data_IF_741780817716
#
_entry.id   IF_741780817716
#
_cell.length_a   1.000
_cell.length_b   1.000
_cell.length_c   1.000
_cell.angle_alpha   90.00
_cell.angle_beta   90.00
_cell.angle_gamma   90.00
#
_symmetry.space_group_name_H-M   'P 1'
#
loop_
_entity.id
_entity.type
_entity.pdbx_description
1 polymer ?
#
# COMPACT_ATOMS: atom_id res chain seq x y z
N UNK A 1 -3.16 -9.61 -12.43
CA UNK A 1 -2.97 -8.36 -12.06
C UNK A 1 -1.66 -7.80 -12.84
N UNK A 2 -2.05 -6.65 -13.19
CA UNK A 2 -0.78 -5.18 -13.48
C UNK A 2 -0.79 -4.27 -12.85
N UNK A 3 0.29 -4.31 -12.43
CA UNK A 3 0.90 -3.65 -11.15
C UNK A 3 2.18 -2.79 -11.80
N UNK A 4 2.32 -1.85 -11.03
CA UNK A 4 3.51 -0.85 -11.24
C UNK A 4 4.22 -0.21 -10.56
N UNK A 5 5.73 -0.20 -10.01
CA UNK A 5 6.25 0.35 -8.73
C UNK A 5 7.14 1.01 -9.45
N UNK A 6 7.55 2.69 -8.69
CA UNK A 6 7.58 3.68 -8.68
C UNK A 6 9.42 3.48 -7.89
N UNK A 7 10.56 3.11 -8.37
CA UNK A 7 11.65 3.26 -7.86
C UNK A 7 12.63 4.23 -8.37
N UNK A 8 14.22 3.63 -7.96
CA UNK A 8 15.48 4.56 -8.62
C UNK A 8 15.67 3.35 -10.18
N UNK A 9 15.90 4.13 -11.21
CA UNK A 9 16.20 2.62 -12.19
C UNK A 9 17.53 1.76 -11.64
N UNK A 10 18.29 2.24 -11.26
CA UNK A 10 19.51 1.08 -10.78
C UNK A 10 18.56 -0.40 -9.95
N UNK A 11 17.45 0.20 -9.18
CA UNK A 11 16.79 -0.80 -8.58
C UNK A 11 15.59 -1.58 -9.79
N UNK A 12 15.47 -0.73 -10.83
CA UNK A 12 14.62 -1.13 -11.53
C UNK A 12 15.24 -2.29 -12.61
N UNK A 13 16.22 -1.87 -12.84
CA UNK A 13 17.39 -2.91 -14.07
C UNK A 13 17.91 -4.13 -13.06
N UNK A 14 18.13 -3.83 -11.66
CA UNK A 14 18.23 -5.30 -11.12
C UNK A 14 17.60 -6.02 -11.00
N UNK A 15 16.01 -5.81 -10.73
CA UNK A 15 15.15 -6.43 -10.53
C UNK A 15 14.39 -6.97 -11.54
N UNK A 16 14.80 -6.05 -12.76
CA UNK A 16 14.31 -6.64 -14.21
C UNK A 16 15.74 -7.57 -14.75
N UNK A 17 16.48 -8.26 -14.78
CA UNK A 17 17.45 -9.00 -14.70
C UNK A 17 17.83 -10.09 -13.58
N UNK A 18 16.81 -10.07 -12.91
CA UNK A 18 16.93 -10.78 -11.80
C UNK A 18 17.97 -10.99 -10.43
N UNK A 19 18.92 -9.78 -10.52
CA UNK A 19 19.97 -9.58 -9.79
C UNK A 19 19.61 -9.18 -8.34
N UNK A 20 18.18 -8.43 -8.03
CA UNK A 20 17.61 -8.19 -6.82
C UNK A 20 16.15 -8.55 -6.59
N UNK A 21 15.49 -8.35 -5.80
CA UNK A 21 14.04 -8.52 -5.61
C UNK A 21 13.79 -7.43 -4.81
N UNK A 22 12.25 -6.45 -5.31
CA UNK A 22 11.81 -5.76 -4.63
C UNK A 22 11.66 -6.01 -2.86
N UNK A 23 12.13 -4.89 -1.86
CA UNK A 23 11.76 -4.91 -0.88
C UNK A 23 10.52 -4.65 -0.18
N UNK A 24 10.07 -4.93 0.93
CA UNK A 24 8.75 -4.87 1.63
C UNK A 24 9.08 -3.33 2.60
N UNK A 25 7.80 -2.27 2.18
CA UNK A 25 8.00 -0.76 3.36
C UNK A 25 7.53 -1.66 4.37
N UNK A 26 8.31 -0.99 5.18
CA UNK A 26 8.14 -1.26 7.23
C UNK A 26 7.54 -0.19 7.78
N UNK A 27 7.54 1.04 7.39
CA UNK A 27 7.36 1.95 7.75
C UNK A 27 6.18 2.18 8.31
N UNK A 28 6.05 2.98 9.74
CA UNK A 28 4.86 2.88 10.69
C UNK A 28 3.72 3.82 10.18
N UNK A 29 3.71 4.45 8.96
CA UNK A 29 2.59 5.28 9.02
C UNK A 29 2.30 4.73 6.87
N UNK A 30 2.55 3.81 6.65
CA UNK A 30 2.43 2.85 5.16
C UNK A 30 0.86 2.32 5.37
N UNK A 31 0.33 3.19 4.06
CA UNK A 31 -0.98 3.16 3.97
C UNK A 31 -1.65 1.75 4.06
N UNK A 32 -1.14 0.74 3.45
CA UNK A 32 -1.96 -0.64 3.45
C UNK A 32 -1.13 -1.60 5.02
N UNK A 33 -0.37 -0.63 5.94
CA UNK A 33 0.38 -1.62 6.17
C UNK A 33 1.67 -2.01 5.36
N UNK A 34 2.52 -3.17 6.15
CA UNK A 34 3.46 -4.08 5.33
C UNK A 34 3.52 -4.53 4.51
N UNK A 35 4.69 -4.42 3.49
CA UNK A 35 4.37 -4.85 2.01
C UNK A 35 5.21 -4.37 0.74
N UNK A 36 5.26 -4.83 -0.09
CA UNK A 36 5.62 -4.74 -1.77
C UNK A 36 4.20 -3.61 -1.95
N UNK A 37 5.21 -2.56 -2.18
CA UNK A 37 3.69 -1.30 -2.85
C UNK A 37 3.81 -1.13 -4.05
N UNK A 38 2.46 -1.44 -4.77
CA UNK A 38 2.16 -1.31 -6.62
C UNK A 38 1.25 0.07 -6.36
N UNK A 39 0.81 0.69 -7.53
CA UNK A 39 -0.14 1.08 -8.44
C UNK A 39 -0.57 0.11 -8.89
N UNK A 40 -1.87 -0.03 -9.07
CA UNK A 40 -3.11 -0.97 -10.19
C UNK A 40 -3.55 -0.19 -11.25
N UNK A 41 -2.83 -0.92 -12.38
CA UNK A 41 -3.23 -0.67 -13.73
C UNK A 41 -3.28 1.20 -14.36
N UNK A 42 -1.82 1.75 -13.60
CA UNK A 42 -1.65 3.41 -13.56
C UNK A 42 -0.02 3.36 -13.05
N UNK A 43 0.62 3.12 -14.12
CA UNK A 43 2.07 3.14 -14.49
C UNK A 43 2.66 4.79 -14.60
N UNK A 44 1.79 6.40 -15.05
CA UNK A 44 1.74 7.52 -14.83
C UNK A 44 1.59 7.56 -13.09
N UNK A 45 0.91 7.05 -12.19
CA UNK A 45 0.69 7.65 -10.87
C UNK A 45 2.06 7.14 -10.37
N UNK A 46 2.94 5.62 -10.38
CA UNK A 46 4.08 5.20 -9.94
C UNK A 46 5.04 6.24 -10.50
N UNK A 47 5.37 6.51 -11.69
CA UNK A 47 5.98 7.43 -11.81
C UNK A 47 6.16 9.24 -11.61
N UNK A 48 4.56 9.04 -11.34
CA UNK A 48 4.92 11.00 -10.53
C UNK A 48 5.32 10.65 -9.04
N UNK A 49 5.16 9.24 -8.54
CA UNK A 49 5.57 9.28 -7.11
C UNK A 49 6.88 8.86 -7.20
N UNK A 50 7.33 8.50 -8.34
CA UNK A 50 8.93 7.99 -8.53
C UNK A 50 9.90 9.86 -8.73
N UNK A 51 9.18 10.24 -9.78
CA UNK A 51 9.70 12.01 -9.46
C UNK A 51 10.01 12.52 -8.55
N UNK A 52 9.04 12.47 -7.29
CA UNK A 52 8.87 13.35 -6.00
C UNK A 52 9.78 12.74 -5.00
N UNK A 53 10.70 11.09 -5.56
CA UNK A 53 10.72 10.15 -3.90
C UNK A 53 12.25 9.89 -4.23
N UNK A 54 12.53 9.67 -5.74
CA UNK A 54 13.67 9.39 -6.56
C UNK A 54 14.95 9.96 -6.83
N UNK A 55 16.27 9.63 -7.02
CA UNK A 55 16.85 10.62 -7.94
C UNK A 55 17.37 10.35 -8.95
N UNK A 56 16.83 8.86 -9.50
CA UNK A 56 16.88 8.68 -10.49
C UNK A 56 15.72 7.60 -10.85
N UNK A 57 14.38 8.42 -11.59
CA UNK A 57 13.27 7.68 -11.27
C UNK A 57 12.92 6.68 -12.33
N UNK A 58 12.27 5.91 -11.90
CA UNK A 58 11.62 4.85 -12.85
C UNK A 58 10.56 4.03 -12.57
N UNK A 59 9.99 2.78 -13.63
CA UNK A 59 8.91 2.31 -13.27
C UNK A 59 9.15 0.88 -13.80
N UNK A 60 8.90 0.05 -12.98
CA UNK A 60 8.68 -1.38 -13.31
C UNK A 60 7.46 -1.96 -13.17
N UNK A 61 7.06 -2.26 -14.03
CA UNK A 61 5.94 -3.19 -14.05
C UNK A 61 5.49 -5.03 -13.80
N UNK A 62 4.89 -5.57 -12.55
CA UNK A 62 4.98 -6.40 -12.48
C UNK A 62 3.45 -7.53 -13.03
N UNK A 63 3.47 -8.36 -12.83
CA UNK A 63 2.15 -9.42 -12.96
C UNK A 63 2.17 -10.45 -11.40
N UNK A 64 1.04 -10.18 -10.80
CA UNK A 64 1.01 -10.75 -9.89
C UNK A 64 -0.52 -11.22 -9.59
N UNK A 65 -1.16 -11.83 -8.58
CA UNK A 65 -2.11 -12.84 -8.05
C UNK A 65 -2.18 -11.99 -6.73
N UNK A 66 -3.67 -11.83 -6.30
CA UNK A 66 -3.86 -11.02 -5.15
C UNK A 66 -3.84 -12.41 -3.93
N UNK A 67 -4.13 -13.61 -4.09
CA UNK A 67 -3.83 -14.45 -3.30
C UNK A 67 -5.61 -14.43 -2.42
N UNK A 68 -4.86 -14.43 -1.17
CA UNK A 68 -5.96 -14.44 -0.11
C UNK A 68 -5.75 -12.64 -0.21
N UNK A 69 -6.39 -11.88 -0.10
CA UNK A 69 -6.61 -10.16 -0.15
C UNK A 69 -6.96 -9.96 1.01
N UNK A 70 -7.09 -8.89 1.73
CA UNK A 70 -7.91 -8.43 2.85
C UNK A 70 -7.88 -6.72 1.44
N UNK A 71 -9.13 -6.83 1.31
CA UNK A 71 -9.35 -6.17 0.00
C UNK A 71 -10.58 -4.61 0.99
N UNK A 72 -9.98 -3.73 1.41
CA UNK A 72 -10.26 -2.65 1.92
C UNK A 72 -11.64 -2.03 1.35
N UNK A 73 -12.12 -2.33 -0.07
CA UNK A 73 -13.24 -2.34 -0.90
C UNK A 73 -14.35 -3.33 -0.94
N UNK A 74 -14.00 -4.22 0.18
CA UNK A 74 -15.21 -5.08 0.56
C UNK A 74 -15.93 -4.37 1.88
N UNK A 75 -17.05 -4.74 1.50
CA UNK A 75 -18.22 -4.31 2.92
C UNK A 75 -17.89 -5.27 4.06
N UNK A 76 -17.68 -6.97 3.40
CA UNK A 76 -17.54 -7.98 4.29
C UNK A 76 -15.97 -7.50 5.29
N UNK A 77 -14.84 -6.89 4.81
CA UNK A 77 -13.98 -6.69 5.95
C UNK A 77 -13.82 -5.90 6.81
N UNK A 78 -14.89 -4.76 6.84
CA UNK A 78 -15.29 -3.57 7.89
C UNK A 78 -15.24 -4.01 9.04
N UNK A 79 -15.63 -5.56 9.43
CA UNK A 79 -16.17 -5.47 11.11
C UNK A 79 -14.75 -5.88 11.55
N UNK A 80 -13.44 -6.89 10.74
CA UNK A 80 -12.28 -7.29 11.31
C UNK A 80 -11.36 -6.05 11.28
N UNK A 81 -11.62 -4.99 10.71
CA UNK A 81 -10.80 -3.63 10.65
C UNK A 81 -11.35 -3.20 11.93
N UNK A 82 -12.90 -2.91 12.17
CA UNK A 82 -13.14 -2.29 14.13
C UNK A 82 -13.05 -3.51 14.50
N UNK A 83 -12.49 -4.32 14.97
CA UNK A 83 -12.44 -5.50 16.01
C UNK A 83 -10.84 -5.46 16.13
N UNK A 84 -10.44 -4.99 15.14
CA UNK A 84 -8.62 -4.96 14.91
C UNK A 84 -8.36 -3.51 15.55
N UNK A 85 -8.81 -2.42 15.50
CA UNK A 85 -8.94 -1.36 16.33
C UNK A 85 -9.37 -1.59 17.67
N UNK A 86 -10.15 -2.00 18.32
CA UNK A 86 -10.43 -2.00 19.17
C UNK A 86 -9.35 -2.65 20.07
N UNK A 87 -8.83 -3.81 19.93
CA UNK A 87 -7.42 -4.75 20.32
C UNK A 87 -6.68 -3.59 20.17
N UNK A 88 -6.22 -2.94 18.91
CA UNK A 88 -4.78 -1.83 19.09
C UNK A 88 -4.96 -1.05 20.09
N UNK A 89 -6.60 -0.33 20.32
CA UNK A 89 -6.72 0.67 21.73
C UNK A 89 -6.45 0.10 22.92
N UNK A 90 -6.53 -1.32 23.18
CA UNK A 90 -6.74 -2.24 24.04
C UNK A 90 -5.45 -2.35 24.91
N UNK A 91 -4.70 -2.53 23.67
CA UNK A 91 -3.40 -2.79 24.23
C UNK A 91 -2.74 -1.35 24.50
N UNK A 92 -3.12 -0.05 23.58
CA UNK A 92 -2.40 0.90 23.61
C UNK A 92 -2.71 1.49 25.40
N UNK A 93 -4.20 1.51 25.37
CA UNK A 93 -4.30 1.72 26.65
C UNK A 93 -3.58 0.78 27.92
N UNK A 94 -3.60 -0.42 27.96
CA UNK A 94 -2.85 -1.47 29.04
C UNK A 94 -1.12 -1.26 29.17
N UNK A 95 -0.82 -0.97 28.03
CA UNK A 95 0.79 -0.30 27.60
C UNK A 95 0.92 1.25 28.16
N UNK A 96 -0.12 2.04 28.38
CA UNK A 96 -0.43 3.35 29.13
C UNK A 96 0.50 4.34 27.68
N UNK A 97 0.84 3.60 26.78
CA UNK A 97 1.30 4.31 25.30
C UNK A 97 0.37 5.09 24.62
N UNK A 98 0.01 6.27 23.89
CA UNK A 98 -1.21 6.61 23.34
C UNK A 98 -1.60 6.26 21.63
N UNK A 99 -2.39 6.08 21.59
CA UNK A 99 -2.75 5.58 20.28
C UNK A 99 -2.03 6.35 19.17
N UNK A 100 -1.50 5.70 17.83
CA UNK A 100 -1.31 6.45 17.05
C UNK A 100 -2.30 6.92 16.06
N UNK A 101 -1.84 7.98 15.45
CA UNK A 101 -3.32 8.90 14.85
C UNK A 101 -2.72 9.00 13.47
N UNK A 102 -3.59 9.40 12.43
CA UNK A 102 -3.71 9.96 11.01
C UNK A 102 -2.95 11.54 11.12
N UNK A 103 -2.03 11.74 10.49
CA UNK A 103 -2.22 13.00 10.41
C UNK A 103 -2.81 13.72 9.17
N UNK A 104 -3.19 15.01 9.09
CA UNK A 104 -4.08 15.54 7.97
C UNK A 104 -3.34 16.49 7.19
N UNK A 105 -3.33 16.55 6.23
CA UNK A 105 -2.80 17.69 5.37
C UNK A 105 -4.18 18.78 5.05
N UNK A 106 -3.61 20.16 3.91
CA UNK A 106 -4.62 20.77 3.05
C UNK A 106 -6.09 19.41 2.77
N UNK A 107 -6.71 20.09 2.62
CA UNK A 107 -7.85 19.31 1.94
C UNK A 107 -8.66 17.56 2.60
N UNK A 108 -7.73 17.53 3.80
CA UNK A 108 -8.64 16.74 4.62
C UNK A 108 -7.93 15.57 4.37
N UNK A 109 -6.69 15.17 3.58
CA UNK A 109 -6.34 13.94 3.04
C UNK A 109 -5.19 14.01 4.06
N UNK A 110 -5.12 12.51 4.39
CA UNK A 110 -4.13 11.44 5.60
C UNK A 110 -3.00 11.15 4.62
N UNK A 111 -2.30 12.27 5.12
CA UNK A 111 -0.97 11.91 4.21
C UNK A 111 0.47 10.43 5.03
N UNK A 112 0.08 10.85 6.45
CA UNK A 112 0.75 10.01 7.20
C UNK A 112 -0.51 8.65 8.03
N UNK A 113 -0.29 7.79 7.81
CA UNK A 113 -1.80 6.97 8.22
C UNK A 113 -1.39 5.60 9.43
N UNK A 114 -0.60 6.57 10.50
CA UNK A 114 -0.25 5.28 11.74
C UNK A 114 -1.26 5.04 11.79
N UNK A 115 -2.13 5.30 12.43
CA UNK A 115 -3.38 4.50 13.17
C UNK A 115 -4.05 3.26 12.11
N UNK A 116 -4.22 3.76 10.67
CA UNK A 116 -3.89 2.52 9.42
C UNK A 116 -3.27 1.76 9.58
N UNK A 117 -2.24 2.17 9.51
CA UNK A 117 -1.24 0.86 9.32
C UNK A 117 -1.11 0.14 10.85
N UNK A 118 -1.12 0.74 11.85
CA UNK A 118 -1.52 0.02 13.41
C UNK A 118 -2.87 -1.27 13.30
N UNK A 119 -3.84 -0.58 12.97
CA UNK A 119 -4.72 -1.41 12.91
C UNK A 119 -4.76 -2.81 12.18
N UNK A 120 -4.50 -2.22 10.69
CA UNK A 120 -3.78 -3.57 9.53
C UNK A 120 -2.73 -4.43 10.23
N UNK A 121 -1.98 -3.98 10.70
CA UNK A 121 -1.24 -4.53 11.78
C UNK A 121 -1.24 -5.78 12.28
N UNK A 122 -2.08 -5.21 13.25
CA UNK A 122 -3.42 -5.83 14.22
C UNK A 122 -4.02 -6.75 13.48
N UNK A 123 -4.57 -6.49 12.27
CA UNK A 123 -5.83 -7.71 11.40
C UNK A 123 -4.69 -8.81 11.37
N UNK A 124 -3.41 -8.52 10.79
CA UNK A 124 -2.33 -9.84 10.35
C UNK A 124 -2.03 -10.48 11.51
N UNK A 125 -2.19 -9.72 12.94
CA UNK A 125 -1.72 -10.25 14.24
C UNK A 125 -3.25 -11.00 14.71
N UNK A 126 -3.81 -10.74 14.49
CA UNK A 126 -5.00 -11.06 15.30
C UNK A 126 -4.98 -12.78 14.78
N UNK A 127 -5.15 -12.54 13.09
CA UNK A 127 -5.45 -13.91 12.18
C UNK A 127 -4.11 -15.13 12.75
N UNK A 128 -2.74 -14.56 12.68
CA UNK A 128 -2.21 -15.43 13.23
C UNK A 128 -2.29 -15.89 14.62
N UNK A 129 -2.49 -15.05 15.63
CA UNK A 129 -2.88 -15.82 17.02
C UNK A 129 -4.09 -17.03 16.94
N UNK A 130 -5.08 -16.88 16.10
CA UNK A 130 -5.89 -17.69 15.73
C UNK A 130 -5.78 -18.66 15.15
N UNK A 131 -4.59 -18.85 14.04
CA UNK A 131 -3.82 -19.69 13.41
C UNK A 131 -4.72 -19.65 12.29
N UNK A 132 -5.56 -18.80 11.85
CA UNK A 132 -6.49 -18.27 10.55
C UNK A 132 -5.60 -18.03 9.18
N UNK A 133 -5.98 -18.70 7.94
CA UNK A 133 -5.02 -18.43 6.69
C UNK A 133 -4.67 -16.91 6.64
N UNK A 134 -3.46 -16.28 6.71
CA UNK A 134 -2.66 -15.28 6.56
C UNK A 134 -3.40 -14.58 5.00
N UNK A 135 -3.14 -13.17 5.22
CA UNK A 135 -3.44 -12.34 4.23
C UNK A 135 -1.94 -11.97 2.99
N UNK A 136 -2.11 -12.84 1.75
CA UNK A 136 -1.05 -12.38 1.07
C UNK A 136 -0.82 -11.22 0.31
N UNK A 137 -1.76 -10.20 0.33
CA UNK A 137 -1.89 -8.40 0.13
C UNK A 137 -3.07 -7.83 0.70
N UNK A 138 -2.90 -6.69 0.63
CA UNK A 138 -3.84 -5.86 1.42
C UNK A 138 -3.94 -4.79 0.04
N UNK A 139 -5.52 -4.39 -0.44
CA UNK A 139 -5.89 -3.63 -1.48
C UNK A 139 -6.68 -2.79 -1.00
N UNK A 140 -6.39 -1.29 -1.40
CA UNK A 140 -7.18 -0.20 -1.26
C UNK A 140 -7.35 1.12 -2.56
N UNK A 141 -8.38 1.72 -2.22
CA UNK A 141 -8.71 2.58 -2.91
C UNK A 141 -7.92 3.98 -2.52
N UNK A 142 -7.42 4.70 -2.54
CA UNK A 142 -7.51 6.25 -2.04
C UNK A 142 -7.24 7.59 -2.91
N UNK A 143 -8.36 8.44 -2.63
CA UNK A 143 -8.27 9.78 -2.84
C UNK A 143 -7.22 10.65 -2.43
N UNK A 144 -6.50 11.38 -3.70
CA UNK A 144 -5.60 12.45 -3.15
C UNK A 144 -5.39 13.08 -4.39
N UNK A 145 -4.66 14.24 -4.22
CA UNK A 145 -4.55 15.39 -4.98
C UNK A 145 -5.76 16.46 -5.17
N UNK A 146 -5.93 17.23 -6.05
CA UNK A 146 -6.66 18.21 -6.08
C UNK A 146 -8.27 17.79 -7.10
N UNK A 147 -9.46 18.46 -6.92
CA UNK A 147 -10.09 18.64 -7.94
C UNK A 147 -10.32 18.52 -9.39
N UNK A 148 -10.26 17.63 -10.31
CA UNK A 148 -10.06 18.12 -11.13
C UNK A 148 -10.85 19.46 -12.34
N UNK A 149 -11.85 19.91 -11.51
CA UNK A 149 -12.32 20.57 -12.22
C UNK A 149 -13.67 20.89 -10.57
N UNK A 150 -13.69 22.44 -10.45
CA UNK A 150 -14.64 22.81 -9.68
C UNK A 150 -16.24 22.01 -9.60
N UNK A 151 -16.02 21.47 -8.53
CA UNK A 151 -17.64 20.84 -7.91
C UNK A 151 -17.10 19.09 -8.67
N UNK A 152 -15.90 18.92 -8.64
CA UNK A 152 -15.62 17.44 -9.55
C UNK A 152 -16.33 16.76 -7.95
N UNK A 153 -16.36 15.36 -8.17
CA UNK A 153 -16.32 14.84 -7.38
C UNK A 153 -15.08 13.42 -7.51
N UNK A 154 -13.99 14.21 -8.21
CA UNK A 154 -13.15 13.11 -8.56
C UNK A 154 -11.84 13.91 -8.48
N UNK A 155 -11.12 13.33 -8.06
CA UNK A 155 -9.16 13.90 -7.59
C UNK A 155 -8.39 13.97 -8.61
N UNK A 156 -7.52 14.22 -9.11
CA UNK A 156 -6.53 14.02 -9.81
C UNK A 156 -5.54 12.94 -9.55
N UNK A 157 -5.43 12.79 -8.61
CA UNK A 157 -4.60 11.59 -8.26
C UNK A 157 -5.27 10.84 -7.22
N UNK A 158 -6.75 10.13 -7.41
CA UNK A 158 -7.51 9.20 -7.12
C UNK A 158 -6.61 7.44 -7.69
N UNK A 159 -5.96 6.79 -6.76
CA UNK A 159 -5.66 5.71 -7.46
C UNK A 159 -5.80 4.57 -6.79
N UNK A 160 -5.55 3.64 -6.96
CA UNK A 160 -5.54 2.01 -6.57
C UNK A 160 -3.91 1.89 -5.66
N UNK A 161 -3.88 0.98 -5.15
CA UNK A 161 -3.10 0.53 -4.19
C UNK A 161 -3.07 -0.74 -4.01
N UNK A 162 -2.09 -1.69 -4.12
CA UNK A 162 -2.05 -2.70 -3.56
C UNK A 162 -0.49 -3.09 -2.82
N UNK A 163 -0.23 -3.72 -1.45
CA UNK A 163 0.59 -3.87 -0.67
C UNK A 163 0.70 -5.41 -0.64
N UNK A 164 1.86 -5.88 -1.32
CA UNK A 164 1.96 -7.56 -1.85
C UNK A 164 2.68 -7.41 -0.32
N UNK A 165 2.01 -8.94 0.87
CA UNK A 165 2.97 -9.10 2.00
C UNK A 165 4.17 -10.39 1.48
N UNK A 166 3.16 -11.38 0.92
CA UNK A 166 3.80 -12.47 0.55
C UNK A 166 4.18 -12.75 -0.91
N UNK A 167 5.75 -12.45 -1.02
CA UNK A 167 6.35 -12.13 -2.60
C UNK A 167 6.12 -13.41 -3.71
N UNK A 168 5.64 -14.43 -3.45
CA UNK A 168 5.31 -15.43 -4.07
C UNK A 168 3.91 -15.29 -5.00
N UNK A 169 3.34 -14.42 -4.60
CA UNK A 169 2.06 -13.88 -5.11
C UNK A 169 2.56 -12.87 -6.78
N UNK A 170 4.23 -12.76 -6.44
CA UNK A 170 4.49 -11.64 -7.75
C UNK A 170 5.00 -13.02 -9.21
N UNK A 171 4.56 -13.05 -9.97
CA UNK A 171 4.63 -14.11 -11.59
C UNK A 171 5.67 -13.38 -12.00
N UNK A 172 6.04 -12.23 -12.23
CA UNK A 172 7.30 -11.88 -12.56
C UNK A 172 7.18 -10.53 -12.68
N UNK A 173 8.41 -9.89 -13.39
CA UNK A 173 8.67 -8.29 -14.05
C UNK A 173 8.22 -8.01 -15.25
N UNK A 174 7.98 -6.83 -15.58
CA UNK A 174 8.76 -6.48 -16.58
C UNK A 174 8.68 -5.18 -16.97
N UNK A 175 9.74 -4.67 -18.15
CA UNK A 175 10.23 -3.24 -18.22
C UNK A 175 8.63 -2.21 -18.71
N UNK A 176 8.39 -1.28 -18.58
CA UNK A 176 7.80 0.20 -19.24
C UNK A 176 8.55 0.92 -19.88
N UNK A 177 7.40 0.57 -21.16
CA UNK A 177 8.06 1.84 -22.40
C UNK A 177 8.34 2.56 -21.89
N UNK A 178 9.02 3.54 -22.07
CA UNK A 178 9.41 4.99 -22.03
C UNK A 178 9.98 5.79 -20.34
N UNK A 179 9.54 4.55 -19.64
CA UNK A 179 9.52 4.64 -18.05
C UNK A 179 10.78 4.29 -17.09
N UNK A 180 11.70 3.57 -17.69
CA UNK A 180 12.66 2.85 -17.51
C UNK A 180 14.18 3.56 -18.11
#
# INVERSE_FOLDING_TARGET
MVLFHGCDKDVAEAVLSGQATLQPSENDYDWLGNGIYFWVDSPERALSWANLRRSSPSVIGAFAYPGNCLNLTDYGVMNELALAYEATLGISAAAGTPLPVNSVRENGIFMKRQLDCAVIQMVHKIRESKSMEAYDTVYGVFEEGELVYPGAGFRDRTHVQIAIRNPEMILGYFRVDGMT
#
